data_IF_916779479239
#
_entry.id   IF_916779479239
#
_cell.length_a   1.000
_cell.length_b   1.000
_cell.length_c   1.000
_cell.angle_alpha   90.00
_cell.angle_beta   90.00
_cell.angle_gamma   90.00
#
_symmetry.space_group_name_H-M   'P 1'
#
loop_
_entity.id
_entity.type
_entity.pdbx_description
1 polymer ?
#
# COMPACT_ATOMS: atom_id res chain seq x y z
N UNK A 1 -68.40 -43.49 -33.92
CA UNK A 1 -68.34 -41.99 -33.80
C UNK A 1 -66.97 -42.07 -33.64
N UNK A 2 -65.80 -41.84 -34.38
CA UNK A 2 -64.35 -41.78 -34.74
C UNK A 2 -64.21 -40.37 -34.13
N UNK A 3 -63.40 -40.08 -32.94
CA UNK A 3 -62.89 -38.66 -32.61
C UNK A 3 -61.86 -38.61 -33.49
N UNK A 4 -61.56 -37.75 -34.64
CA UNK A 4 -60.79 -37.44 -35.35
C UNK A 4 -59.55 -36.15 -34.48
N UNK A 5 -58.63 -36.90 -34.11
CA UNK A 5 -57.36 -36.46 -34.05
C UNK A 5 -57.01 -35.16 -34.78
N UNK A 6 -57.19 -34.47 -34.62
CA UNK A 6 -57.23 -32.52 -35.20
C UNK A 6 -55.52 -32.55 -35.21
N UNK A 7 -54.68 -32.80 -36.38
CA UNK A 7 -53.50 -32.52 -36.87
C UNK A 7 -53.68 -31.28 -37.07
N UNK A 8 -53.92 -30.05 -36.56
CA UNK A 8 -53.25 -28.86 -37.33
C UNK A 8 -51.92 -28.19 -37.40
N UNK A 9 -51.50 -28.68 -38.93
CA UNK A 9 -50.09 -28.01 -38.45
C UNK A 9 -49.73 -26.93 -38.40
N UNK A 10 -48.93 -26.32 -38.02
CA UNK A 10 -48.19 -25.12 -37.61
C UNK A 10 -48.63 -24.55 -38.71
N UNK A 11 -49.48 -23.06 -38.48
CA UNK A 11 -49.12 -21.86 -39.67
C UNK A 11 -48.66 -21.36 -39.81
N UNK A 12 -47.95 -21.07 -40.98
CA UNK A 12 -46.69 -21.10 -41.39
C UNK A 12 -46.33 -19.56 -41.03
N UNK A 13 -46.68 -18.26 -40.15
CA UNK A 13 -46.32 -17.55 -39.49
C UNK A 13 -45.42 -17.65 -38.35
N UNK A 14 -46.45 -18.94 -37.25
CA UNK A 14 -46.00 -19.03 -36.14
C UNK A 14 -44.52 -20.46 -36.57
N UNK A 15 -44.14 -21.01 -37.61
CA UNK A 15 -42.86 -21.05 -37.97
C UNK A 15 -41.82 -20.30 -37.97
N UNK A 16 -41.98 -19.26 -39.05
CA UNK A 16 -41.08 -17.60 -38.84
C UNK A 16 -40.88 -17.30 -37.86
N UNK A 17 -41.97 -17.09 -37.00
CA UNK A 17 -41.42 -16.67 -35.33
C UNK A 17 -40.86 -17.25 -34.55
N UNK A 18 -41.13 -18.41 -34.64
CA UNK A 18 -40.11 -19.64 -33.88
C UNK A 18 -38.56 -19.57 -34.54
N UNK A 19 -38.37 -19.32 -36.04
CA UNK A 19 -37.11 -18.88 -36.84
C UNK A 19 -36.57 -17.72 -36.20
N UNK A 20 -37.14 -16.99 -36.02
CA UNK A 20 -36.59 -15.54 -36.30
C UNK A 20 -36.39 -15.77 -34.24
N UNK A 21 -37.11 -15.91 -33.23
CA UNK A 21 -36.59 -16.10 -32.01
C UNK A 21 -35.19 -17.00 -31.85
N UNK A 22 -35.44 -17.93 -32.57
CA UNK A 22 -33.68 -18.56 -32.25
C UNK A 22 -32.84 -17.93 -33.11
N UNK A 23 -33.10 -17.36 -34.30
CA UNK A 23 -32.31 -17.00 -34.88
C UNK A 23 -31.66 -15.44 -34.00
N UNK A 24 -32.45 -15.13 -33.11
CA UNK A 24 -32.30 -13.50 -32.05
C UNK A 24 -31.69 -14.03 -31.21
N UNK A 25 -32.22 -15.33 -30.02
CA UNK A 25 -31.26 -15.93 -29.23
C UNK A 25 -29.76 -16.19 -29.60
N UNK A 26 -29.68 -16.82 -30.45
CA UNK A 26 -28.32 -17.23 -30.85
C UNK A 26 -27.62 -16.50 -31.55
N UNK A 27 -28.19 -14.97 -32.52
CA UNK A 27 -27.05 -14.01 -32.33
C UNK A 27 -26.94 -13.03 -30.95
N UNK A 28 -27.79 -13.07 -30.18
CA UNK A 28 -27.48 -12.41 -28.87
C UNK A 28 -26.45 -13.12 -27.65
N UNK A 29 -26.40 -14.81 -28.10
CA UNK A 29 -25.95 -15.41 -27.66
C UNK A 29 -24.14 -15.14 -27.78
N UNK A 30 -24.03 -15.30 -29.47
CA UNK A 30 -22.71 -15.34 -30.06
C UNK A 30 -22.34 -13.92 -29.45
N UNK A 31 -22.95 -12.65 -30.06
CA UNK A 31 -22.77 -11.66 -29.45
C UNK A 31 -21.93 -10.62 -27.78
N UNK A 32 -22.49 -11.98 -27.27
CA UNK A 32 -22.61 -11.73 -25.49
C UNK A 32 -21.01 -12.39 -25.13
N UNK A 33 -21.04 -13.79 -26.26
CA UNK A 33 -19.85 -14.11 -25.67
C UNK A 33 -18.62 -13.78 -26.48
N UNK A 34 -18.44 -13.22 -27.60
CA UNK A 34 -17.48 -12.35 -28.11
C UNK A 34 -17.07 -11.45 -27.02
N UNK A 35 -18.39 -10.65 -26.37
CA UNK A 35 -17.89 -9.00 -25.92
C UNK A 35 -17.08 -9.50 -24.81
N UNK A 36 -17.52 -10.96 -24.04
CA UNK A 36 -17.33 -11.24 -22.91
C UNK A 36 -15.81 -11.94 -23.06
N UNK A 37 -15.24 -12.20 -24.35
CA UNK A 37 -13.80 -12.89 -24.86
C UNK A 37 -13.21 -12.21 -24.74
N UNK A 38 -13.59 -10.80 -25.62
CA UNK A 38 -12.60 -9.33 -26.03
C UNK A 38 -12.39 -8.71 -24.55
N UNK A 39 -13.23 -8.62 -23.39
CA UNK A 39 -12.95 -8.24 -22.09
C UNK A 39 -11.93 -8.81 -21.47
N UNK A 40 -11.68 -10.36 -21.49
CA UNK A 40 -11.08 -11.37 -20.90
C UNK A 40 -9.79 -10.88 -21.93
N UNK A 41 -9.54 -11.46 -22.95
CA UNK A 41 -8.35 -10.71 -23.78
C UNK A 41 -7.60 -9.13 -22.96
N UNK A 42 -8.51 -8.32 -23.23
CA UNK A 42 -8.19 -7.09 -22.72
C UNK A 42 -7.37 -6.74 -21.39
N UNK A 43 -8.27 -7.84 -20.28
CA UNK A 43 -7.85 -7.64 -19.36
C UNK A 43 -6.26 -8.70 -19.26
N UNK A 44 -6.37 -9.78 -19.72
CA UNK A 44 -4.81 -10.37 -20.12
C UNK A 44 -3.91 -9.35 -20.61
N UNK A 45 -4.36 -8.82 -21.47
CA UNK A 45 -2.76 -8.02 -22.51
C UNK A 45 -2.50 -6.24 -21.28
N UNK A 46 -3.36 -6.41 -20.63
CA UNK A 46 -3.30 -4.87 -19.85
C UNK A 46 -2.48 -5.93 -18.12
N UNK A 47 -2.88 -7.05 -17.68
CA UNK A 47 -2.10 -7.29 -16.92
C UNK A 47 -1.17 -7.91 -17.24
N UNK A 48 -0.93 -8.92 -17.99
CA UNK A 48 0.67 -9.12 -18.76
C UNK A 48 1.82 -7.64 -19.00
N UNK A 49 1.42 -6.65 -19.71
CA UNK A 49 1.57 -5.60 -19.62
C UNK A 49 2.24 -4.59 -18.75
N UNK A 50 1.14 -4.60 -17.48
CA UNK A 50 1.56 -4.19 -16.02
C UNK A 50 3.09 -5.18 -15.66
N UNK A 51 2.67 -6.15 -15.56
CA UNK A 51 3.98 -6.92 -15.14
C UNK A 51 5.19 -6.86 -16.17
N UNK A 52 5.06 -7.00 -16.71
CA UNK A 52 6.52 -6.60 -17.89
C UNK A 52 7.14 -5.45 -17.88
N UNK A 53 6.42 -4.22 -17.54
CA UNK A 53 6.64 -2.63 -17.25
C UNK A 53 7.25 -2.90 -15.43
N UNK A 54 6.92 -3.60 -14.55
CA UNK A 54 7.13 -3.99 -13.22
C UNK A 54 8.26 -4.69 -13.37
N UNK A 55 8.36 -5.94 -13.96
CA UNK A 55 9.69 -6.70 -14.47
C UNK A 55 10.88 -5.65 -14.74
N UNK A 56 10.77 -4.68 -16.00
CA UNK A 56 11.50 -3.83 -16.83
C UNK A 56 12.40 -3.02 -15.86
N UNK A 57 11.45 -1.98 -15.19
CA UNK A 57 11.72 -1.09 -14.59
C UNK A 57 12.64 -1.72 -13.71
N UNK A 58 12.38 -2.75 -12.54
CA UNK A 58 13.16 -3.45 -11.35
C UNK A 58 14.18 -4.22 -12.16
N UNK A 59 14.24 -4.80 -13.15
CA UNK A 59 15.48 -5.39 -13.58
C UNK A 59 16.12 -4.32 -14.13
N UNK A 60 16.23 -3.46 -14.21
CA UNK A 60 16.89 -2.06 -14.89
C UNK A 60 17.85 -1.82 -13.38
N UNK A 61 16.62 -1.00 -12.41
CA UNK A 61 17.19 -0.95 -11.30
C UNK A 61 18.41 -2.05 -10.07
N UNK A 62 17.90 -2.97 -10.74
CA UNK A 62 18.84 -3.78 -9.95
C UNK A 62 20.16 -4.00 -10.94
N UNK A 63 20.19 -3.97 -12.18
CA UNK A 63 21.65 -4.29 -12.96
C UNK A 63 22.29 -2.41 -12.60
N UNK A 64 21.55 -1.53 -12.57
CA UNK A 64 22.56 -0.47 -12.23
C UNK A 64 22.62 -0.07 -10.65
N UNK A 65 22.20 -1.01 -9.52
CA UNK A 65 22.97 -1.04 -8.51
C UNK A 65 23.42 -1.74 -8.43
N UNK A 66 23.84 -3.23 -9.04
CA UNK A 66 24.68 -3.67 -9.04
C UNK A 66 26.46 -3.19 -9.47
N UNK A 67 26.04 -2.49 -11.19
CA UNK A 67 27.00 -2.35 -11.36
C UNK A 67 27.45 -0.85 -11.07
N UNK A 68 26.68 -0.46 -10.27
CA UNK A 68 26.94 0.93 -9.50
C UNK A 68 27.62 2.12 -10.37
N UNK A 69 26.73 1.73 -11.64
CA UNK A 69 26.87 2.41 -12.33
C UNK A 69 26.17 3.73 -13.02
N UNK A 70 26.12 4.88 -12.77
CA UNK A 70 25.18 6.02 -13.45
C UNK A 70 25.51 6.77 -14.52
N UNK A 71 26.91 5.96 -15.24
CA UNK A 71 27.29 7.21 -16.43
C UNK A 71 26.49 7.10 -17.44
N UNK A 72 26.38 7.88 -18.44
CA UNK A 72 25.04 8.78 -19.22
C UNK A 72 25.09 7.80 -20.52
N UNK A 73 26.56 7.63 -20.85
CA UNK A 73 26.36 5.95 -22.15
C UNK A 73 25.98 4.97 -21.57
N UNK A 74 26.60 4.55 -19.99
CA UNK A 74 25.80 3.34 -19.71
C UNK A 74 24.00 3.14 -19.18
N UNK A 75 23.76 4.33 -19.17
CA UNK A 75 22.36 4.65 -18.98
C UNK A 75 21.29 4.59 -19.62
N UNK A 76 21.96 4.98 -20.96
CA UNK A 76 21.40 4.99 -22.62
C UNK A 76 21.51 3.54 -23.15
N UNK A 77 22.54 2.62 -22.92
CA UNK A 77 22.85 1.75 -23.24
C UNK A 77 21.56 0.48 -22.72
N UNK A 78 21.53 1.10 -21.39
CA UNK A 78 20.10 -0.12 -20.54
C UNK A 78 18.97 0.45 -20.98
N UNK A 79 18.94 1.89 -20.86
CA UNK A 79 17.24 2.21 -21.63
C UNK A 79 16.64 1.47 -22.71
N UNK A 80 18.08 1.73 -24.15
CA UNK A 80 17.64 0.94 -25.11
C UNK A 80 17.66 -0.90 -24.73
N UNK A 81 18.65 -1.44 -23.76
CA UNK A 81 18.28 -2.67 -23.91
C UNK A 81 17.06 -2.49 -23.23
N UNK A 82 16.72 -2.35 -21.86
CA UNK A 82 15.52 -2.77 -21.16
C UNK A 82 13.89 -2.58 -21.67
N UNK A 83 13.99 -1.17 -22.25
CA UNK A 83 12.99 -0.43 -23.00
C UNK A 83 12.21 -0.02 -22.20
N UNK A 84 12.69 0.83 -20.90
CA UNK A 84 12.36 1.96 -20.17
C UNK A 84 13.22 3.39 -20.59
N UNK A 85 12.62 4.45 -20.08
CA UNK A 85 13.17 5.92 -19.58
C UNK A 85 13.85 5.74 -18.60
N UNK A 86 15.15 6.53 -18.50
CA UNK A 86 15.89 7.21 -17.39
C UNK A 86 16.19 8.11 -17.39
N UNK A 87 15.18 9.03 -16.70
CA UNK A 87 15.16 10.50 -16.36
C UNK A 87 16.05 10.92 -15.45
N UNK A 88 16.33 12.30 -15.29
CA UNK A 88 17.07 12.97 -14.56
C UNK A 88 15.77 13.55 -13.28
N UNK A 89 15.37 13.55 -12.41
CA UNK A 89 14.67 13.82 -11.50
C UNK A 89 15.02 15.35 -10.81
N UNK A 90 16.04 15.36 -10.49
CA UNK A 90 16.44 16.40 -9.72
C UNK A 90 18.14 15.93 -9.29
N UNK A 91 19.07 16.79 -8.90
CA UNK A 91 20.69 16.47 -8.22
C UNK A 91 20.35 15.10 -7.94
N UNK A 92 21.19 14.25 -8.54
CA UNK A 92 21.43 12.88 -8.01
C UNK A 92 20.24 11.97 -7.76
N UNK A 93 19.49 12.12 -8.63
CA UNK A 93 18.06 11.26 -8.61
C UNK A 93 17.26 10.90 -10.32
N UNK A 94 17.17 9.36 -10.29
CA UNK A 94 16.90 9.47 -11.87
C UNK A 94 15.58 8.54 -11.23
N UNK A 95 14.48 9.23 -12.10
CA UNK A 95 13.95 8.39 -12.54
C UNK A 95 13.70 7.01 -13.98
N UNK A 96 13.40 6.50 -12.99
CA UNK A 96 13.08 4.83 -14.12
C UNK A 96 11.51 4.48 -14.66
N UNK A 97 10.92 4.54 -15.68
CA UNK A 97 10.00 4.70 -16.21
C UNK A 97 9.83 3.60 -17.36
N UNK A 98 8.64 2.70 -17.26
CA UNK A 98 8.22 2.10 -18.34
C UNK A 98 6.59 2.20 -18.63
N UNK A 99 6.30 2.25 -19.82
CA UNK A 99 4.97 2.74 -20.20
C UNK A 99 4.15 1.61 -20.55
N UNK A 100 2.96 1.17 -19.67
CA UNK A 100 1.46 0.25 -19.65
C UNK A 100 1.01 0.66 -20.85
N UNK A 101 0.58 2.00 -21.02
CA UNK A 101 -0.38 2.60 -21.96
C UNK A 101 0.03 4.31 -22.64
N UNK A 102 -0.27 4.72 -23.21
CA UNK A 102 -0.32 5.86 -23.31
C UNK A 102 -0.59 6.85 -22.07
N UNK A 103 -0.97 6.48 -20.92
CA UNK A 103 -1.68 7.52 -19.99
C UNK A 103 -1.14 6.64 -18.38
N UNK A 104 -0.43 5.40 -18.73
CA UNK A 104 -0.13 4.63 -17.16
C UNK A 104 0.99 4.58 -17.68
N UNK A 105 1.93 4.65 -16.41
CA UNK A 105 2.94 4.26 -16.75
C UNK A 105 3.84 3.26 -15.40
N UNK A 106 4.76 2.69 -15.15
CA UNK A 106 5.54 1.99 -14.14
C UNK A 106 6.34 3.45 -13.56
N UNK A 107 6.38 3.33 -12.64
CA UNK A 107 7.65 4.75 -12.56
C UNK A 107 8.95 4.14 -11.21
N UNK A 108 9.76 4.36 -10.55
CA UNK A 108 10.78 3.86 -9.85
C UNK A 108 11.65 5.40 -9.64
N UNK A 109 12.46 5.41 -8.43
CA UNK A 109 13.13 6.75 -8.29
C UNK A 109 14.64 5.81 -7.78
N UNK A 110 15.65 6.50 -8.44
CA UNK A 110 17.33 5.89 -7.70
C UNK A 110 18.18 6.31 -7.46
N UNK A 111 18.37 7.05 -6.53
CA UNK A 111 20.46 7.86 -6.47
C UNK A 111 20.83 6.87 -5.68
N UNK A 112 22.34 7.35 -6.17
CA UNK A 112 24.05 6.75 -6.28
C UNK A 112 24.29 7.14 -5.07
N UNK A 113 24.00 8.35 -4.24
CA UNK A 113 24.40 9.31 -3.23
C UNK A 113 23.30 9.40 -1.98
N UNK A 114 22.86 8.39 -1.32
CA UNK A 114 21.87 8.90 0.06
C UNK A 114 22.69 9.32 1.26
N UNK A 115 21.91 9.95 1.90
CA UNK A 115 22.43 10.47 3.35
C UNK A 115 21.65 10.10 3.90
N UNK A 116 21.52 9.58 5.43
CA UNK A 116 20.82 9.65 6.47
C UNK A 116 20.27 11.14 7.14
N UNK A 117 19.00 11.46 6.78
CA UNK A 117 18.81 12.47 7.73
C UNK A 117 17.61 11.67 9.18
N UNK A 118 17.46 12.96 9.90
CA UNK A 118 16.66 12.58 10.60
C UNK A 118 15.04 12.82 10.44
N UNK A 119 14.00 11.76 10.64
CA UNK A 119 12.88 11.50 10.11
C UNK A 119 11.95 12.48 10.60
N UNK A 120 12.60 13.19 12.19
CA UNK A 120 11.72 14.00 12.25
C UNK A 120 11.50 15.60 11.86
N UNK A 121 12.92 15.89 11.62
CA UNK A 121 13.16 16.96 10.59
C UNK A 121 13.22 17.18 9.39
N UNK A 122 13.29 15.73 8.33
CA UNK A 122 13.31 15.64 7.16
C UNK A 122 11.40 15.93 6.82
N UNK A 123 10.36 14.88 7.62
CA UNK A 123 9.39 14.64 7.11
C UNK A 123 8.16 15.12 8.21
N UNK A 124 8.54 15.00 9.53
CA UNK A 124 7.33 14.85 10.68
C UNK A 124 7.22 16.31 11.07
N UNK A 125 7.97 17.29 11.37
CA UNK A 125 8.39 18.71 11.62
C UNK A 125 7.31 19.17 10.98
N UNK A 126 7.50 19.00 9.88
CA UNK A 126 6.00 19.85 8.90
C UNK A 126 4.91 19.01 9.03
N UNK A 127 3.40 19.75 8.35
CA UNK A 127 2.65 19.38 8.14
C UNK A 127 2.37 18.75 6.54
N UNK A 128 3.39 18.90 5.49
CA UNK A 128 2.76 18.61 4.26
C UNK A 128 2.27 19.15 3.33
N UNK A 129 2.04 20.66 3.81
CA UNK A 129 0.81 21.08 3.44
C UNK A 129 1.60 22.93 3.14
N UNK A 130 3.06 23.32 3.79
CA UNK A 130 3.58 24.50 3.20
C UNK A 130 4.34 24.35 2.09
N UNK A 131 4.17 25.42 1.87
CA UNK A 131 4.50 26.07 0.32
C UNK A 131 5.88 25.72 -0.08
N UNK A 132 7.27 25.66 1.01
CA UNK A 132 8.15 25.37 0.42
C UNK A 132 8.47 23.85 1.05
N UNK A 133 7.79 23.17 1.33
CA UNK A 133 7.96 21.59 1.53
C UNK A 133 8.10 20.83 0.94
N UNK A 134 8.80 20.07 0.47
CA UNK A 134 9.29 19.11 -0.84
C UNK A 134 9.48 17.45 -0.04
N UNK A 135 8.52 16.58 -0.13
CA UNK A 135 9.01 15.40 0.12
C UNK A 135 9.83 14.47 -0.67
N UNK A 136 11.12 14.28 -0.24
CA UNK A 136 12.01 13.59 -0.94
C UNK A 136 11.14 12.31 -1.51
N UNK A 137 11.46 11.60 -2.83
CA UNK A 137 11.11 10.63 -3.41
C UNK A 137 11.41 9.12 -2.84
N UNK A 138 12.37 9.72 -2.13
CA UNK A 138 13.08 8.29 -1.41
C UNK A 138 11.84 7.98 -0.11
N UNK A 139 11.58 9.34 0.44
CA UNK A 139 10.99 9.18 1.58
C UNK A 139 9.71 8.18 1.44
N UNK A 140 9.46 7.02 1.20
CA UNK A 140 8.61 6.47 0.84
C UNK A 140 8.39 5.45 2.27
N UNK A 141 6.94 4.61 1.93
CA UNK A 141 5.96 3.94 3.68
C UNK A 141 7.20 2.59 3.26
N UNK A 142 7.40 1.99 2.57
CA UNK A 142 8.63 0.86 2.29
C UNK A 142 9.90 1.34 2.65
N UNK A 143 10.24 2.64 2.21
CA UNK A 143 12.05 2.89 2.87
C UNK A 143 11.57 3.09 4.05
N UNK A 144 10.90 3.88 4.97
CA UNK A 144 10.78 4.09 6.46
C UNK A 144 11.26 2.72 6.98
N UNK A 145 9.66 1.57 6.28
CA UNK A 145 9.76 0.24 7.15
C UNK A 145 11.12 -0.23 6.80
N UNK A 146 11.70 -0.56 5.50
CA UNK A 146 13.35 -1.72 5.40
C UNK A 146 14.20 -0.66 6.24
N UNK A 147 13.70 0.62 6.43
CA UNK A 147 15.04 0.68 7.62
C UNK A 147 14.51 0.76 8.81
N UNK A 148 13.38 0.86 9.31
CA UNK A 148 12.82 0.35 10.99
C UNK A 148 13.16 -0.94 10.92
N UNK A 149 12.63 -2.29 10.48
CA UNK A 149 12.97 -3.60 10.64
C UNK A 149 14.00 -3.64 10.99
N UNK A 150 15.41 -3.85 10.07
CA UNK A 150 16.68 -4.01 10.85
C UNK A 150 16.25 -3.83 12.05
N UNK A 151 16.79 -2.43 12.52
CA UNK A 151 16.42 -2.33 13.85
C UNK A 151 15.42 -2.58 15.09
N UNK A 152 14.15 -2.89 14.36
CA UNK A 152 13.50 -3.78 15.21
C UNK A 152 13.83 -4.80 15.94
N UNK A 153 14.19 -5.90 14.70
CA UNK A 153 15.03 -7.15 15.14
C UNK A 153 16.32 -7.05 15.91
N UNK A 154 17.39 -6.46 15.42
CA UNK A 154 18.50 -5.56 16.32
C UNK A 154 17.92 -5.64 17.73
N UNK A 155 16.52 -5.32 18.02
CA UNK A 155 16.41 -5.03 19.17
C UNK A 155 15.52 -6.41 20.30
N UNK A 156 14.53 -6.74 19.29
CA UNK A 156 13.67 -7.45 19.95
C UNK A 156 14.10 -9.13 19.48
N UNK A 157 15.17 -9.44 18.76
CA UNK A 157 15.79 -10.79 18.39
C UNK A 157 16.85 -10.86 18.27
N UNK A 158 18.18 -10.21 19.56
CA UNK A 158 19.65 -9.91 18.94
C UNK A 158 20.10 -11.45 18.53
N UNK A 159 19.47 -12.42 18.64
CA UNK A 159 20.43 -13.96 18.51
C UNK A 159 19.97 -14.28 16.41
N UNK A 160 19.42 -13.35 16.05
CA UNK A 160 19.56 -13.23 14.65
C UNK A 160 20.29 -12.17 13.97
N UNK A 161 20.42 -12.52 12.64
CA UNK A 161 21.61 -11.67 12.00
C UNK A 161 20.21 -10.65 11.16
N UNK A 162 20.08 -9.45 11.17
CA UNK A 162 18.77 -8.93 10.28
C UNK A 162 18.87 -9.12 9.01
N UNK A 163 18.29 -9.35 7.95
CA UNK A 163 18.11 -9.24 6.65
C UNK A 163 18.26 -7.30 5.93
N UNK A 164 18.89 -6.80 5.61
CA UNK A 164 19.04 -5.12 5.44
C UNK A 164 18.57 -4.59 4.32
N UNK A 165 18.65 -5.63 3.34
CA UNK A 165 18.20 -5.03 2.01
C UNK A 165 16.62 -5.30 1.48
N UNK A 166 16.29 -5.05 2.70
CA UNK A 166 14.22 -4.97 1.57
C UNK A 166 14.13 -3.66 0.90
N UNK A 167 13.62 -4.01 -0.49
CA UNK A 167 12.99 -3.18 -1.04
C UNK A 167 11.66 -2.80 -1.54
N UNK A 168 10.71 -3.63 -0.50
CA UNK A 168 9.17 -3.42 -0.64
C UNK A 168 8.42 -3.80 0.92
N UNK A 169 7.32 -3.91 1.08
CA UNK A 169 6.63 -4.65 1.99
C UNK A 169 6.58 -6.15 1.99
N UNK A 170 6.29 -6.47 0.92
CA UNK A 170 6.61 -7.72 0.03
C UNK A 170 7.51 -8.58 0.92
N UNK A 171 8.73 -8.16 0.57
CA UNK A 171 10.11 -8.34 0.60
C UNK A 171 10.33 -9.11 2.32
N UNK A 172 10.13 -7.74 3.35
CA UNK A 172 9.66 -7.67 4.30
C UNK A 172 8.88 -9.15 5.28
N UNK A 173 7.30 -8.75 4.43
CA UNK A 173 6.67 -9.78 4.88
C UNK A 173 6.81 -11.52 4.93
N UNK A 174 7.76 -11.81 3.31
CA UNK A 174 8.28 -12.97 3.19
C UNK A 174 9.43 -13.22 4.19
N UNK A 175 10.26 -12.35 4.51
CA UNK A 175 10.67 -12.46 5.19
C UNK A 175 10.36 -12.83 6.94
N UNK A 176 8.87 -12.18 7.26
CA UNK A 176 9.24 -12.45 8.18
C UNK A 176 8.06 -13.68 8.09
N UNK A 177 7.68 -14.19 7.05
CA UNK A 177 6.89 -15.76 7.07
C UNK A 177 8.05 -16.71 6.99
N UNK A 178 9.46 -16.97 6.54
CA UNK A 178 10.02 -17.31 6.17
C UNK A 178 10.54 -17.68 8.01
N UNK A 179 10.93 -16.75 8.96
CA UNK A 179 11.35 -16.42 9.95
C UNK A 179 9.77 -17.73 10.81
N UNK A 180 9.00 -17.22 10.95
CA UNK A 180 7.66 -17.73 11.16
C UNK A 180 7.47 -19.14 11.20
N UNK A 181 7.67 -19.63 9.71
CA UNK A 181 7.95 -20.99 9.46
C UNK A 181 9.09 -21.78 10.00
N UNK A 182 10.28 -21.20 10.35
CA UNK A 182 11.04 -21.48 10.96
C UNK A 182 10.81 -21.72 12.44
N UNK A 183 9.89 -20.87 13.19
CA UNK A 183 9.68 -20.28 14.57
C UNK A 183 10.70 -20.23 15.02
N UNK A 184 11.34 -19.38 14.70
CA UNK A 184 12.28 -17.95 14.88
C UNK A 184 12.07 -16.77 14.96
N UNK A 185 11.78 -16.39 16.18
CA UNK A 185 10.79 -15.08 16.75
C UNK A 185 9.61 -14.74 16.32
N UNK A 186 9.10 -14.90 15.48
CA UNK A 186 7.49 -14.82 15.09
C UNK A 186 6.87 -16.54 15.06
N UNK A 187 5.68 -16.34 15.64
CA UNK A 187 4.79 -17.31 16.22
C UNK A 187 3.69 -17.54 14.60
N UNK A 188 3.54 -17.79 13.87
CA UNK A 188 2.48 -18.41 12.93
C UNK A 188 1.16 -18.34 13.86
N UNK A 189 0.00 -18.03 13.46
CA UNK A 189 -1.05 -17.92 13.83
C UNK A 189 -2.30 -17.60 12.84
N UNK A 190 -3.21 -18.32 13.11
CA UNK A 190 -4.58 -17.94 12.05
C UNK A 190 -5.65 -16.71 12.60
N UNK A 191 -6.08 -16.04 11.61
CA UNK A 191 -6.63 -15.10 11.77
C UNK A 191 -7.72 -15.57 12.68
N UNK A 192 -9.02 -16.52 13.04
CA UNK A 192 -9.47 -16.72 13.98
C UNK A 192 -8.96 -16.56 15.68
N UNK A 193 -7.76 -16.76 15.45
CA UNK A 193 -7.49 -15.97 17.04
C UNK A 193 -7.25 -15.29 17.56
N UNK A 194 -7.52 -14.23 16.58
CA UNK A 194 -8.10 -13.02 16.79
C UNK A 194 -9.77 -12.73 16.44
N UNK A 195 -10.30 -12.90 15.88
CA UNK A 195 -11.61 -12.67 15.19
C UNK A 195 -11.96 -13.48 16.33
N UNK A 196 -11.88 -14.76 17.18
CA UNK A 196 -13.10 -15.34 17.64
C UNK A 196 -12.72 -14.98 19.41
N UNK A 197 -11.24 -14.29 19.50
CA UNK A 197 -10.77 -14.18 20.88
C UNK A 197 -12.05 -12.72 21.57
N UNK A 198 -12.14 -13.10 23.05
CA UNK A 198 -13.02 -11.52 23.49
C UNK A 198 -12.23 -10.70 23.62
N UNK A 199 -10.56 -10.86 23.93
CA UNK A 199 -9.93 -9.45 23.49
C UNK A 199 -8.86 -9.79 22.86
N UNK A 200 -9.05 -9.32 21.31
CA UNK A 200 -8.46 -9.73 20.22
C UNK A 200 -6.94 -8.75 20.89
N UNK A 201 -5.57 -10.01 21.07
CA UNK A 201 -4.67 -8.96 21.62
C UNK A 201 -3.52 -10.27 20.96
N UNK A 202 -2.43 -9.45 20.37
CA UNK A 202 -1.40 -10.46 19.67
C UNK A 202 -0.14 -10.38 20.58
N UNK A 203 -0.65 -11.05 21.55
CA UNK A 203 0.53 -11.07 22.74
C UNK A 203 2.10 -11.13 22.70
N UNK A 204 2.10 -11.47 21.89
CA UNK A 204 3.78 -11.81 21.15
C UNK A 204 4.02 -11.35 19.30
N UNK A 205 5.33 -11.49 18.95
CA UNK A 205 5.28 -10.97 17.38
C UNK A 205 4.74 -12.12 16.93
N UNK A 206 3.52 -11.48 15.96
CA UNK A 206 2.79 -12.54 15.30
C UNK A 206 2.73 -12.11 13.64
N UNK A 207 3.11 -13.51 13.09
CA UNK A 207 1.88 -13.64 12.03
C UNK A 207 0.77 -14.31 11.48
N UNK A 208 0.38 -13.83 10.21
CA UNK A 208 -0.80 -14.43 10.14
C UNK A 208 -0.98 -14.44 8.56
N UNK A 209 -1.03 -15.48 8.10
CA UNK A 209 -1.06 -15.73 6.53
C UNK A 209 -2.58 -16.30 5.75
N UNK A 210 -3.72 -14.86 6.53
CA UNK A 210 -4.70 -15.05 5.40
C UNK A 210 -5.12 -13.69 6.51
N UNK A 211 -6.68 -13.20 5.63
CA UNK A 211 -7.42 -11.75 5.84
C UNK A 211 -7.66 -12.13 7.98
N UNK A 212 -7.58 -10.91 8.29
CA UNK A 212 -8.12 -10.54 9.39
C UNK A 212 -9.30 -9.45 9.56
N UNK A 213 -10.67 -10.25 10.10
CA UNK A 213 -11.96 -9.10 10.39
C UNK A 213 -12.00 -9.23 11.76
N UNK A 214 -11.42 -7.71 12.32
CA UNK A 214 -11.60 -7.68 14.00
C UNK A 214 -13.33 -7.20 14.15
N UNK A 215 -14.33 -7.85 15.11
CA UNK A 215 -15.73 -7.85 14.86
C UNK A 215 -15.53 -6.84 16.24
N UNK A 216 -17.07 -6.49 15.66
CA UNK A 216 -17.90 -4.71 15.97
C UNK A 216 -18.01 -4.83 17.86
N UNK A 217 -16.97 -4.18 17.75
CA UNK A 217 -16.66 -3.33 19.19
C UNK A 217 -15.64 -4.15 20.19
N UNK A 218 -14.89 -4.51 19.69
CA UNK A 218 -13.64 -5.28 19.61
C UNK A 218 -12.06 -4.57 19.88
N UNK A 219 -11.43 -4.89 20.19
CA UNK A 219 -10.33 -4.04 20.18
C UNK A 219 -9.02 -4.94 19.81
N UNK A 220 -8.83 -4.29 18.49
CA UNK A 220 -7.29 -5.34 18.49
C UNK A 220 -5.81 -4.71 19.27
N UNK A 221 -5.73 -5.24 20.16
CA UNK A 221 -4.38 -4.41 20.91
C UNK A 221 -3.57 -5.48 20.23
N UNK A 222 -1.98 -4.27 19.97
CA UNK A 222 -0.48 -5.01 20.14
C UNK A 222 -0.11 -4.46 20.91
N UNK A 223 0.84 -5.03 21.88
CA UNK A 223 1.75 -4.42 23.11
C UNK A 223 2.65 -3.91 22.41
N UNK A 224 3.21 -2.74 23.17
CA UNK A 224 4.72 -2.25 22.60
C UNK A 224 5.86 -3.05 22.78
N UNK A 225 6.96 -2.87 22.05
CA UNK A 225 7.55 -3.45 21.01
C UNK A 225 7.34 -5.09 20.83
N UNK A 226 6.01 -5.25 20.52
CA UNK A 226 5.35 -6.10 19.26
C UNK A 226 5.11 -5.65 18.55
N UNK A 227 4.62 -6.81 17.29
CA UNK A 227 4.68 -6.40 16.33
C UNK A 227 3.75 -7.44 15.67
N UNK A 228 2.51 -7.15 14.66
CA UNK A 228 2.12 -8.20 14.44
C UNK A 228 2.01 -8.08 12.57
N UNK A 229 2.36 -8.80 12.12
CA UNK A 229 2.44 -9.04 10.45
C UNK A 229 0.93 -9.91 10.11
N UNK A 230 0.60 -9.13 9.08
CA UNK A 230 -1.05 -9.84 8.15
C UNK A 230 -0.69 -10.10 7.05
N UNK A 231 -0.27 -11.02 6.45
CA UNK A 231 -0.11 -11.53 5.03
C UNK A 231 -1.53 -11.64 4.40
N UNK A 232 -2.34 -10.37 4.53
CA UNK A 232 -4.08 -10.30 4.07
C UNK A 232 -4.33 -8.75 4.21
N UNK A 233 -5.64 -8.54 3.81
CA UNK A 233 -6.40 -7.15 4.51
C UNK A 233 -6.56 -7.52 6.04
N UNK A 234 -6.72 -6.16 6.61
CA UNK A 234 -6.98 -6.29 7.95
C UNK A 234 -8.32 -5.44 7.71
N UNK A 235 -9.69 -5.91 8.70
CA UNK A 235 -10.56 -4.91 8.62
C UNK A 235 -11.06 -5.04 9.99
N UNK A 236 -11.20 -3.19 10.54
CA UNK A 236 -11.56 -2.98 11.69
C UNK A 236 -12.86 -2.94 11.67
N UNK A 237 -13.81 -3.61 12.22
CA UNK A 237 -15.50 -2.91 12.33
C UNK A 237 -15.98 -2.09 12.97
N UNK A 238 -17.56 -2.12 13.45
CA UNK A 238 -17.50 -0.41 13.74
C UNK A 238 -17.48 -0.77 15.42
N UNK A 239 -16.70 0.34 15.93
CA UNK A 239 -17.07 0.75 16.88
C UNK A 239 -15.81 -0.11 17.22
N UNK A 240 -14.83 -0.39 16.99
CA UNK A 240 -13.50 -0.92 17.09
C UNK A 240 -12.23 -0.05 17.67
N UNK A 241 -11.29 -0.70 18.38
CA UNK A 241 -10.00 -0.13 18.51
C UNK A 241 -8.79 -0.64 18.07
N UNK A 242 -7.89 -0.15 17.11
CA UNK A 242 -6.73 -0.64 17.03
C UNK A 242 -5.80 0.14 18.06
N UNK A 243 -5.22 -0.73 18.49
CA UNK A 243 -4.01 -0.23 19.62
C UNK A 243 -2.31 -0.66 19.41
N UNK A 244 -1.67 -0.05 18.74
CA UNK A 244 -0.33 -0.64 18.35
C UNK A 244 0.25 -0.98 17.29
N UNK A 245 1.01 -1.83 16.97
CA UNK A 245 1.78 -1.61 15.70
C UNK A 245 2.09 -2.50 14.42
N UNK A 246 0.94 -2.37 13.45
CA UNK A 246 0.58 -3.58 12.40
C UNK A 246 1.31 -2.98 11.00
N UNK A 247 1.88 -4.06 10.11
CA UNK A 247 1.93 -4.16 9.02
C UNK A 247 0.97 -5.41 8.71
N UNK A 248 0.24 -4.55 7.50
CA UNK A 248 -0.70 -5.27 6.68
C UNK A 248 -0.07 -5.37 4.95
N UNK A 249 -0.10 -6.86 4.56
CA UNK A 249 0.02 -7.05 3.41
C UNK A 249 -0.95 -6.87 2.14
N UNK A 250 -1.87 -5.91 2.46
CA UNK A 250 -3.21 -5.94 1.56
C UNK A 250 -3.68 -4.88 2.40
N UNK A 251 -5.06 -4.41 1.92
CA UNK A 251 -5.63 -3.38 2.64
C UNK A 251 -5.83 -3.23 3.48
N UNK A 252 -5.87 -2.08 4.02
CA UNK A 252 -6.38 -1.91 5.71
C UNK A 252 -7.87 -0.96 5.84
N UNK A 253 -8.74 -1.50 6.47
CA UNK A 253 -10.12 -0.88 6.48
C UNK A 253 -10.91 -0.89 7.27
N UNK A 254 -11.13 0.38 7.52
CA UNK A 254 -11.98 0.43 8.92
C UNK A 254 -13.26 0.77 8.50
N UNK A 255 -14.35 -0.10 8.51
CA UNK A 255 -16.38 -0.58 8.54
C UNK A 255 -16.72 0.31 9.54
N UNK A 256 -17.06 1.86 9.38
CA UNK A 256 -17.90 2.69 10.40
C UNK A 256 -19.50 2.47 10.65
N UNK A 257 -20.23 2.87 11.19
CA UNK A 257 -21.47 3.33 11.22
C UNK A 257 -21.36 4.23 11.97
N UNK A 258 -22.70 4.86 11.60
CA UNK A 258 -22.86 6.61 12.33
C UNK A 258 -23.39 5.87 13.47
N UNK A 259 -23.11 6.72 14.73
CA UNK A 259 -23.82 6.79 16.45
C UNK A 259 -21.87 5.64 16.90
N UNK A 260 -21.47 4.88 16.28
CA UNK A 260 -20.22 4.55 16.79
C UNK A 260 -18.73 5.37 16.33
N UNK A 261 -18.22 5.48 17.24
CA UNK A 261 -16.71 5.84 16.99
C UNK A 261 -15.53 4.98 16.48
N UNK A 262 -14.70 4.56 16.01
CA UNK A 262 -13.45 4.08 15.85
C UNK A 262 -12.20 4.55 16.14
N UNK A 263 -11.35 3.47 16.69
CA UNK A 263 -9.83 4.33 16.99
C UNK A 263 -8.74 3.73 16.20
N UNK A 264 -7.82 4.48 16.18
CA UNK A 264 -6.45 4.16 15.84
C UNK A 264 -5.55 4.83 16.43
N UNK A 265 -5.12 3.79 17.50
CA UNK A 265 -3.69 4.42 18.24
C UNK A 265 -2.19 3.82 17.92
N UNK A 266 -1.77 4.20 16.91
CA UNK A 266 -0.39 3.99 16.33
C UNK A 266 -0.36 3.71 15.05
N UNK A 267 0.47 2.56 14.94
CA UNK A 267 1.09 2.87 13.47
C UNK A 267 0.64 1.53 12.63
N UNK A 268 0.29 1.60 11.22
CA UNK A 268 -0.49 0.87 9.92
C UNK A 268 0.41 1.22 9.04
N UNK A 269 1.56 0.33 8.75
CA UNK A 269 1.69 0.21 7.16
C UNK A 269 0.80 -0.99 6.39
N UNK A 270 0.58 -0.70 5.54
CA UNK A 270 -0.27 -1.06 4.55
C UNK A 270 0.30 -1.09 3.32
N UNK A 271 0.06 -2.52 2.09
CA UNK A 271 0.44 -2.16 0.92
C UNK A 271 -0.01 -2.07 0.01
N UNK A 272 -1.22 -2.00 0.20
CA UNK A 272 -2.95 -1.52 -0.58
C UNK A 272 -3.35 -0.17 -0.18
N UNK A 273 -4.31 0.02 -0.44
CA UNK A 273 -5.61 1.33 -0.06
C UNK A 273 -5.58 0.79 1.29
N UNK A 274 -5.75 2.08 1.76
CA UNK A 274 -6.77 2.29 3.14
C UNK A 274 -7.40 3.25 3.03
N UNK A 275 -8.59 2.97 3.68
CA UNK A 275 -9.93 3.10 4.14
C UNK A 275 -10.33 3.18 5.19
N UNK A 276 -10.46 4.59 6.12
CA UNK A 276 -10.88 4.90 7.58
C UNK A 276 -12.71 5.44 7.27
N UNK A 277 -13.98 4.53 7.37
CA UNK A 277 -14.46 5.10 7.84
C UNK A 277 -15.00 6.54 8.22
N UNK A 278 -16.40 6.57 8.31
CA UNK A 278 -16.78 8.12 9.60
C UNK A 278 -16.54 7.63 10.64
N UNK A 279 -16.44 8.89 11.59
CA UNK A 279 -16.33 9.17 13.10
C UNK A 279 -14.90 8.14 13.06
N UNK A 280 -14.50 8.38 12.78
CA UNK A 280 -12.81 7.58 13.07
C UNK A 280 -11.64 8.79 13.68
N UNK A 281 -11.68 7.89 15.09
CA UNK A 281 -10.61 9.01 16.04
C UNK A 281 -9.14 8.62 15.83
N UNK A 282 -8.48 9.57 15.51
CA UNK A 282 -6.67 9.42 15.07
C UNK A 282 -6.63 9.63 16.45
N UNK A 283 -5.10 8.96 16.83
CA UNK A 283 -4.28 9.14 17.76
C UNK A 283 -4.69 10.25 18.74
N UNK A 284 -3.63 10.03 20.24
CA UNK A 284 -3.28 11.17 20.66
C UNK A 284 -2.64 11.89 20.95
N UNK A 285 -2.18 13.04 21.84
CA UNK A 285 -0.38 13.23 21.92
C UNK A 285 0.44 12.29 21.85
N UNK A 286 0.49 11.44 22.83
CA UNK A 286 1.11 10.59 23.45
C UNK A 286 1.41 9.48 22.56
N UNK A 287 0.59 8.70 21.55
CA UNK A 287 0.05 7.99 20.64
C UNK A 287 -0.50 8.15 19.54
N UNK A 288 -0.26 9.04 18.77
CA UNK A 288 -0.42 9.34 17.54
C UNK A 288 -0.30 8.56 16.28
N UNK A 289 -1.42 7.92 15.39
CA UNK A 289 -1.85 7.26 14.21
C UNK A 289 -0.23 7.94 13.33
N UNK A 290 0.16 6.44 13.04
CA UNK A 290 0.97 6.96 11.40
C UNK A 290 0.28 5.56 10.52
N UNK A 291 -0.39 6.45 9.60
CA UNK A 291 -1.31 6.03 8.41
C UNK A 291 -0.06 5.90 7.37
N UNK A 292 0.37 4.51 6.86
CA UNK A 292 1.73 4.76 5.64
C UNK A 292 1.07 3.60 4.99
N UNK A 293 1.45 4.02 3.53
CA UNK A 293 1.18 3.28 2.28
C UNK A 293 1.66 3.92 0.92
N UNK A 294 1.88 2.93 0.28
CA UNK A 294 2.40 3.80 -1.35
C UNK A 294 0.75 3.98 -2.58
N UNK A 295 -0.29 3.32 -1.71
CA UNK A 295 -1.29 3.61 -2.61
C UNK A 295 -2.42 4.66 -1.99
N UNK A 296 -3.45 4.31 -2.13
CA UNK A 296 -4.52 5.53 -1.97
C UNK A 296 -4.97 5.56 -0.39
N UNK A 297 -5.25 6.44 -0.09
CA UNK A 297 -5.97 6.55 1.28
C UNK A 297 -7.49 7.15 1.20
N UNK A 298 -8.29 7.14 1.76
CA UNK A 298 -9.38 7.72 1.89
C UNK A 298 -10.43 7.67 3.04
N UNK A 299 -10.39 9.05 3.47
CA UNK A 299 -10.68 9.22 4.61
C UNK A 299 -12.41 9.65 4.79
N UNK A 300 -13.36 9.05 5.75
CA UNK A 300 -14.41 9.20 6.18
C UNK A 300 -14.57 10.69 6.59
N UNK A 301 -16.04 11.00 6.85
CA UNK A 301 -16.36 12.58 7.48
C UNK A 301 -16.03 12.23 9.16
N UNK A 302 -15.79 13.57 9.85
CA UNK A 302 -15.95 13.56 11.52
C UNK A 302 -14.49 12.63 11.66
N UNK A 303 -13.68 12.64 10.49
CA UNK A 303 -12.01 12.11 11.21
C UNK A 303 -11.25 12.38 12.04
N UNK A 304 -10.40 12.76 13.05
CA UNK A 304 -10.11 13.98 14.27
C UNK A 304 -9.08 12.97 15.13
N UNK A 305 -8.02 13.69 15.33
CA UNK A 305 -6.98 13.36 16.10
C UNK A 305 -6.02 13.38 15.66
N UNK A 306 -5.14 13.45 16.64
CA UNK A 306 -3.17 13.58 15.99
C UNK A 306 -2.66 11.67 15.11
N UNK A 307 -2.71 12.29 13.79
CA UNK A 307 -2.43 11.40 12.82
C UNK A 307 -1.60 11.94 11.67
N UNK A 308 -0.59 11.44 11.35
CA UNK A 308 0.38 11.26 9.86
C UNK A 308 -0.18 10.21 8.92
N UNK A 309 0.10 10.52 7.59
CA UNK A 309 -0.44 9.92 6.91
C UNK A 309 0.79 10.28 5.77
N UNK A 310 1.37 8.98 4.89
CA UNK A 310 2.01 9.18 4.15
C UNK A 310 1.41 8.13 2.96
N UNK A 311 0.92 9.04 2.01
CA UNK A 311 0.60 8.25 0.81
C UNK A 311 0.74 8.34 -0.60
N UNK A 312 0.49 7.98 -1.81
CA UNK A 312 0.45 8.11 -2.87
C UNK A 312 -0.80 9.19 -2.80
N UNK A 313 -1.90 9.17 -2.84
CA UNK A 313 -3.18 9.89 -2.83
C UNK A 313 -3.67 10.24 -1.61
N UNK A 314 -4.14 11.39 -0.96
CA UNK A 314 -5.02 10.91 0.09
C UNK A 314 -6.78 12.18 -0.60
N UNK A 315 -7.99 11.36 -0.47
CA UNK A 315 -8.89 12.04 -0.19
C UNK A 315 -9.79 11.77 0.87
N UNK A 316 -10.83 13.25 0.92
CA UNK A 316 -11.68 13.25 2.42
C UNK A 316 -12.68 13.30 1.80
N UNK A 317 -14.03 12.71 2.25
CA UNK A 317 -15.62 12.54 2.12
C UNK A 317 -15.69 14.30 2.72
N UNK A 318 -16.19 15.21 1.82
CA UNK A 318 -16.35 17.10 2.51
C UNK A 318 -17.43 16.87 3.77
N UNK A 319 -16.80 17.51 4.92
CA UNK A 319 -17.23 18.27 5.78
C UNK A 319 -16.56 17.82 7.32
N UNK A 320 -15.86 17.96 8.31
CA UNK A 320 -15.40 17.82 9.25
C UNK A 320 -14.06 16.99 9.91
N UNK A 321 -13.46 16.51 8.44
CA UNK A 321 -11.86 15.86 9.22
C UNK A 321 -11.44 17.15 9.67
N UNK A 322 -10.10 16.93 10.74
CA UNK A 322 -9.47 17.50 11.34
C UNK A 322 -8.14 17.08 11.88
N UNK A 323 -7.18 16.73 10.99
CA UNK A 323 -6.11 16.08 11.74
C UNK A 323 -4.88 17.52 11.93
N UNK A 324 -4.29 16.71 13.35
CA UNK A 324 -3.48 17.78 14.24
C UNK A 324 -2.16 16.64 13.84
N UNK A 325 -0.91 16.82 13.24
CA UNK A 325 -0.10 16.15 12.37
C UNK A 325 0.15 16.43 10.88
N UNK A 326 0.56 15.71 10.22
CA UNK A 326 1.09 15.57 8.73
C UNK A 326 0.00 14.98 7.72
N UNK A 327 0.16 15.21 6.56
CA UNK A 327 -0.28 14.28 5.66
C UNK A 327 0.52 14.72 4.33
N UNK A 328 1.39 13.67 3.76
CA UNK A 328 2.50 13.94 3.50
C UNK A 328 2.29 12.72 1.83
N UNK A 329 1.41 13.52 0.64
CA UNK A 329 1.20 12.81 -0.94
C UNK A 329 2.45 13.59 -1.56
N UNK A 330 2.51 12.10 -2.38
CA UNK A 330 3.40 12.51 -3.87
C UNK A 330 2.24 13.06 -5.26
N UNK A 331 1.10 12.31 -4.89
CA UNK A 331 0.03 12.51 -6.45
C UNK A 331 -0.44 13.62 -5.50
N UNK A 332 -2.34 13.96 -5.45
CA UNK A 332 -3.24 14.38 -5.44
C UNK A 332 -3.47 14.11 -3.72
N UNK A 333 -3.49 15.27 -3.09
CA UNK A 333 -4.06 15.56 -2.21
C UNK A 333 -5.57 16.48 -2.32
N UNK A 334 -6.78 15.37 -1.51
CA UNK A 334 -8.01 16.25 -1.39
C UNK A 334 -8.57 16.31 -0.25
N UNK A 335 -8.09 17.41 0.46
CA UNK A 335 -8.41 17.46 2.17
C UNK A 335 -9.17 18.97 2.56
N UNK A 336 -10.68 19.00 3.05
CA UNK A 336 -11.30 19.92 2.53
C UNK A 336 -10.53 21.22 3.88
N UNK A 337 -9.89 20.67 4.63
CA UNK A 337 -9.50 21.60 5.90
C UNK A 337 -7.96 21.44 5.88
N UNK A 338 -7.46 22.20 6.81
CA UNK A 338 -5.49 22.15 6.91
C UNK A 338 -5.48 21.29 7.89
N UNK A 339 -4.18 20.58 8.10
CA UNK A 339 -3.81 20.17 8.97
C UNK A 339 -3.20 21.06 10.03
N UNK A 340 -3.52 20.53 11.38
CA UNK A 340 -3.05 21.64 12.28
C UNK A 340 -1.40 21.00 13.29
N UNK A 341 -0.63 21.94 12.72
CA UNK A 341 0.73 21.31 13.40
C UNK A 341 0.45 20.83 14.51
N UNK A 342 1.34 19.41 14.52
CA UNK A 342 1.32 19.11 16.19
C UNK A 342 2.70 19.00 16.57
N UNK A 343 2.60 20.22 17.63
CA UNK A 343 3.86 20.72 18.58
C UNK A 343 4.43 20.12 19.37
N UNK A 344 3.70 18.74 20.18
CA UNK A 344 3.94 17.76 20.58
C UNK A 344 4.33 16.51 20.73
N UNK A 345 4.74 16.18 18.94
CA UNK A 345 5.60 15.29 18.61
C UNK A 345 7.07 14.85 19.18
N UNK A 346 6.86 13.61 19.64
CA UNK A 346 7.89 13.47 20.66
C UNK A 346 9.30 12.31 19.78
N UNK A 347 10.07 12.72 19.04
CA UNK A 347 10.96 11.73 18.19
C UNK A 347 11.54 10.83 18.64
N UNK A 348 11.67 11.01 19.92
CA UNK A 348 12.21 10.17 21.03
C UNK A 348 11.30 8.63 21.04
N UNK A 349 10.17 9.26 20.49
CA UNK A 349 9.53 7.53 21.05
C UNK A 349 9.43 7.23 19.67
N UNK A 350 9.86 7.19 18.50
CA UNK A 350 9.48 7.03 17.06
C UNK A 350 9.79 5.46 16.78
N UNK A 351 10.52 4.31 17.68
CA UNK A 351 11.04 3.41 17.66
C UNK A 351 9.68 2.93 18.06
N UNK A 352 8.65 2.80 19.58
CA UNK A 352 7.61 2.60 19.76
C UNK A 352 6.85 2.61 18.88
N UNK A 353 6.58 3.82 18.01
CA UNK A 353 5.55 3.98 17.35
C UNK A 353 5.85 3.26 15.74
N UNK A 354 7.09 2.56 16.24
CA UNK A 354 8.01 1.89 14.21
C UNK A 354 7.89 2.41 13.43
N UNK A 355 8.51 3.77 13.45
CA UNK A 355 8.93 4.79 12.52
C UNK A 355 10.65 5.33 13.23
N UNK A 356 11.68 4.57 11.85
CA UNK A 356 12.90 4.44 11.62
C UNK A 356 13.16 6.51 12.13
N UNK A 357 14.36 6.90 13.56
CA UNK A 357 15.02 7.85 13.60
C UNK A 357 15.46 8.62 12.54
N UNK A 358 15.87 7.55 11.57
CA UNK A 358 16.39 8.22 10.48
C UNK A 358 16.13 8.04 9.27
N UNK A 359 16.24 8.64 7.96
CA UNK A 359 15.63 7.88 6.99
C UNK A 359 16.64 8.11 5.85
N UNK A 360 17.01 7.14 5.04
CA UNK A 360 18.59 8.01 3.63
C UNK A 360 17.15 8.57 2.47
N UNK A 361 17.91 9.78 2.62
CA UNK A 361 17.07 10.47 1.36
C UNK A 361 17.86 10.64 0.39
N UNK A 362 18.13 11.19 -0.82
CA UNK A 362 19.03 11.64 -1.72
C UNK A 362 19.92 12.89 -1.75
N UNK A 363 21.57 12.34 -1.42
CA UNK A 363 22.73 13.35 -1.31
C UNK A 363 22.85 14.58 -1.61
N UNK A 364 23.37 15.63 -0.94
CA UNK A 364 23.06 16.71 -1.99
C UNK A 364 24.67 16.91 -3.03
N UNK A 365 25.21 15.82 -3.25
CA UNK A 365 26.38 15.55 -3.99
C UNK A 365 27.62 15.88 -3.43
N UNK A 366 27.89 17.07 -2.50
CA UNK A 366 29.06 17.62 -2.01
C UNK A 366 29.61 16.75 -0.98
N UNK A 367 28.99 16.30 -0.07
CA UNK A 367 29.57 15.57 0.64
C UNK A 367 30.26 13.91 0.22
N UNK A 368 31.55 13.86 0.60
CA UNK A 368 32.04 12.18 0.65
C UNK A 368 31.74 11.56 0.95
N UNK A 369 30.17 11.21 0.98
CA UNK A 369 29.28 9.88 1.60
C UNK A 369 29.83 8.51 0.91
N UNK A 370 29.67 7.37 1.30
CA UNK A 370 29.69 6.04 0.81
C UNK A 370 28.78 5.99 -0.20
N UNK A 371 29.12 5.70 -1.54
CA UNK A 371 28.17 5.74 -2.47
C UNK A 371 27.57 4.49 -2.18
N UNK A 372 25.74 4.75 -1.79
CA UNK A 372 25.03 3.67 -1.62
C UNK A 372 23.94 3.92 -2.48
N UNK A 373 23.55 3.64 -3.41
CA UNK A 373 22.36 3.09 -3.84
C UNK A 373 21.21 2.82 -3.43
N UNK A 374 20.60 3.72 -3.43
CA UNK A 374 19.02 3.94 -2.60
C UNK A 374 17.64 4.01 -3.95
N UNK A 375 16.53 3.00 -3.65
CA UNK A 375 15.64 2.91 -5.01
C UNK A 375 14.56 3.08 -4.43
N UNK A 376 13.31 3.35 -4.76
CA UNK A 376 11.97 2.56 -4.58
C UNK A 376 11.53 1.55 -5.48
N UNK A 377 10.78 1.19 -4.65
CA UNK A 377 9.87 -0.06 -5.59
C UNK A 377 9.02 0.25 -6.86
N UNK A 378 8.77 -0.18 -7.78
CA UNK A 378 8.19 0.32 -9.58
C UNK A 378 6.68 0.61 -8.48
N UNK A 379 6.55 1.48 -8.87
CA UNK A 379 4.81 1.92 -8.82
C UNK A 379 3.81 2.14 -9.65
N UNK A 380 2.77 1.91 -10.14
CA UNK A 380 1.65 2.85 -11.00
C UNK A 380 1.54 4.11 -10.63
N UNK A 381 2.18 4.62 -11.91
CA UNK A 381 1.76 6.37 -11.45
C UNK A 381 0.43 6.73 -12.22
#
# INVERSE_FOLDING_TARGET
>A
MRFKLNNRGIGLPTVLGIVTFVIAITASLLTFAVFQARLVDQSFEQTEAYANAVQSVDATIKIIVRDQNLEPQYLLDLETYMGVSIDVYSAGVYTITSMITATQSITSYLTGSASAVDTFDSIFQNTGQEQDFILSPLATPSNLMSTYIPQYFEENFPWLTPETNFTSIDDIVEYIKDLADDNSGFDERRSSDLENAWDPTAWWHWYIDDDVTIPNGKNLTIPDNRLLVIDGDLTMNRGSTLTGNVIVNGKFKVNGKSGYSQYIYGTVYAKDDVTLANYTKLGSISRPSFILTEKDVFIGKYTNGYGYFLSRNLSSTQRTTTITGGTYVTGTLSLKNDNIINSFLDSQLFYSYAIPTSIDIEGDGESSGTTSFKFTSPILD
#
